data_IF_446479664244
#
_entry.id   IF_446479664244
#
_cell.length_a   1.000
_cell.length_b   1.000
_cell.length_c   1.000
_cell.angle_alpha   90.00
_cell.angle_beta   90.00
_cell.angle_gamma   90.00
#
_symmetry.space_group_name_H-M   'P 1'
#
loop_
_entity.id
_entity.type
_entity.pdbx_description
1 polymer ?
#
# COMPACT_ATOMS: atom_id res chain seq x y z
N UNK A 1 -17.50 -2.80 -4.87
CA UNK A 1 -16.48 -2.10 -3.48
C UNK A 1 -14.84 -1.79 -3.03
N UNK A 2 -14.08 -1.53 -4.54
CA UNK A 2 -12.90 -1.69 -4.83
C UNK A 2 -12.17 -0.11 -4.49
N UNK A 3 -12.28 0.26 -3.47
CA UNK A 3 -11.76 2.14 -3.14
C UNK A 3 -10.31 1.54 -3.11
N UNK A 4 -9.48 2.21 -4.08
CA UNK A 4 -8.03 3.18 -3.89
C UNK A 4 -7.68 3.68 -2.31
N UNK A 5 -8.69 3.97 -2.02
CA UNK A 5 -8.63 4.88 -0.31
C UNK A 5 -8.19 4.04 0.53
N UNK A 6 -9.03 2.81 0.87
CA UNK A 6 -9.20 1.44 1.39
C UNK A 6 -7.70 0.96 1.62
N UNK A 7 -7.09 0.95 0.42
CA UNK A 7 -6.02 0.31 0.13
C UNK A 7 -4.58 1.17 0.63
N UNK A 8 -4.77 2.47 0.29
CA UNK A 8 -3.56 3.27 1.09
C UNK A 8 -4.15 3.41 3.02
N UNK A 9 -5.17 3.43 3.05
CA UNK A 9 -5.39 3.44 4.55
C UNK A 9 -4.80 1.69 5.53
N UNK A 10 -5.05 1.23 4.54
CA UNK A 10 -4.43 -0.37 5.03
C UNK A 10 -2.98 -0.14 5.20
N UNK A 11 -2.04 0.08 3.92
CA UNK A 11 -0.93 0.69 3.45
C UNK A 11 -0.04 1.64 4.74
N UNK A 12 -1.01 2.20 5.24
CA UNK A 12 -0.55 3.07 6.32
C UNK A 12 -0.54 2.42 7.64
N UNK A 13 -1.44 1.64 7.78
CA UNK A 13 -1.59 0.78 9.30
C UNK A 13 0.06 0.14 9.40
N UNK A 14 0.16 -0.41 7.83
CA UNK A 14 0.71 -1.57 8.19
C UNK A 14 2.24 -0.79 8.72
N UNK A 15 2.42 0.60 8.01
CA UNK A 15 3.36 1.13 7.74
C UNK A 15 3.75 2.01 9.70
N UNK A 16 2.55 2.06 10.41
CA UNK A 16 2.79 2.80 11.50
C UNK A 16 3.27 1.45 12.70
N UNK A 17 3.06 0.73 11.96
CA UNK A 17 3.48 -0.74 13.57
C UNK A 17 4.97 -1.66 13.38
N UNK A 18 5.63 -1.14 12.22
CA UNK A 18 7.31 -1.37 11.82
C UNK A 18 8.12 -0.39 11.51
N UNK A 19 9.22 -0.58 11.97
CA UNK A 19 10.12 0.12 11.71
C UNK A 19 10.73 -0.04 9.89
N UNK A 20 10.01 -1.04 9.16
CA UNK A 20 10.87 -1.31 7.83
C UNK A 20 9.76 -1.92 7.14
N UNK A 21 8.94 -1.62 6.11
CA UNK A 21 8.22 -2.55 4.95
C UNK A 21 8.57 -2.31 3.31
N UNK A 22 9.10 -3.54 3.30
CA UNK A 22 8.92 -3.43 1.55
C UNK A 22 7.69 -2.96 0.99
N UNK A 23 7.96 -3.10 -0.71
CA UNK A 23 6.30 -3.03 -1.43
C UNK A 23 6.11 -4.39 -1.97
N UNK A 24 7.34 -5.25 -1.74
CA UNK A 24 6.87 -6.73 -1.98
C UNK A 24 6.39 -6.77 -1.05
N UNK A 25 6.87 -7.16 0.20
CA UNK A 25 5.52 -7.79 1.41
C UNK A 25 3.93 -7.19 1.93
N UNK A 26 4.12 -5.57 1.26
CA UNK A 26 2.85 -5.07 0.78
C UNK A 26 1.64 -5.93 0.18
N UNK A 27 2.50 -5.86 -1.39
CA UNK A 27 1.90 -6.76 -2.42
C UNK A 27 1.36 -7.70 -2.57
N UNK A 28 2.20 -8.46 -1.09
CA UNK A 28 1.94 -9.82 -0.62
C UNK A 28 0.70 -9.71 -0.19
N UNK A 29 0.72 -9.15 1.03
CA UNK A 29 -0.37 -9.02 2.03
C UNK A 29 -1.74 -8.45 1.59
N UNK A 30 -1.86 -7.49 0.63
CA UNK A 30 -2.70 -6.99 -0.22
C UNK A 30 -3.18 -7.45 -1.68
N UNK A 31 -2.81 -8.91 -2.20
CA UNK A 31 -2.64 -9.61 -3.27
C UNK A 31 -2.71 -8.64 -4.26
N UNK A 32 -1.78 -7.73 -4.78
CA UNK A 32 -2.05 -6.70 -5.83
C UNK A 32 -0.28 -6.77 -6.04
N UNK A 33 -0.30 -6.40 -7.34
CA UNK A 33 1.32 -6.17 -7.95
C UNK A 33 2.49 -4.77 -7.11
N UNK A 34 3.28 -5.48 -7.15
CA UNK A 34 4.21 -4.33 -6.47
C UNK A 34 4.35 -2.93 -7.05
N UNK A 35 3.96 -2.95 -8.59
CA UNK A 35 3.50 -1.32 -9.19
C UNK A 35 2.32 -1.18 -8.95
N UNK A 36 1.09 -1.37 -8.22
CA UNK A 36 0.14 -1.21 -7.91
C UNK A 36 0.43 -0.57 -6.52
N UNK A 37 1.02 -1.05 -5.55
CA UNK A 37 1.68 -0.31 -4.43
C UNK A 37 2.39 1.00 -4.91
N UNK A 38 2.87 1.43 -5.66
CA UNK A 38 4.26 2.52 -6.33
C UNK A 38 3.51 3.54 -6.72
N UNK A 39 2.21 2.90 -7.54
CA UNK A 39 1.11 3.99 -8.07
C UNK A 39 0.30 4.38 -7.07
N UNK A 40 -0.09 3.54 -6.33
CA UNK A 40 -0.64 4.33 -4.96
C UNK A 40 0.17 4.91 -4.39
N UNK A 41 0.98 4.94 -3.75
CA UNK A 41 1.84 5.84 -3.12
C UNK A 41 1.70 7.06 -3.55
N UNK A 42 1.78 6.86 -5.14
CA UNK A 42 2.50 8.39 -6.18
C UNK A 42 1.59 8.67 -6.49
N UNK A 43 0.00 8.26 -6.87
CA UNK A 43 -0.86 9.46 -7.13
C UNK A 43 -1.74 9.64 -5.63
N UNK A 44 -0.77 9.04 -4.78
CA UNK A 44 -1.83 10.32 -3.51
C UNK A 44 -1.26 11.47 -2.50
N UNK A 45 -0.22 11.87 -3.15
CA UNK A 45 0.72 12.79 -3.35
C UNK A 45 0.29 13.94 -4.04
N UNK A 46 -0.91 13.95 -4.71
CA UNK A 46 -1.53 14.94 -5.82
C UNK A 46 -2.79 15.94 -4.66
#
# INVERSE_FOLDING_TARGET
MTRRADRLFQIVQILRGRRLTTAALLAQRLAVSERTIYRDIRESGK
#
